data_IF_434600199182
#
_entry.id   IF_434600199182
#
_cell.length_a   1.000
_cell.length_b   1.000
_cell.length_c   1.000
_cell.angle_alpha   90.00
_cell.angle_beta   90.00
_cell.angle_gamma   90.00
#
_symmetry.space_group_name_H-M   'P 1'
#
loop_
_entity.id
_entity.type
_entity.pdbx_description
1 polymer ?
#
# COMPACT_ATOMS: atom_id res chain seq x y z
N UNK A 1 -40.17 40.52 -10.55
CA UNK A 1 -38.38 40.32 -10.49
C UNK A 1 -38.24 38.59 -10.03
N UNK A 2 -38.41 37.61 -10.65
CA UNK A 2 -37.65 36.83 -10.68
C UNK A 2 -36.12 36.36 -10.86
N UNK A 3 -35.43 36.15 -9.41
CA UNK A 3 -34.42 35.96 -9.10
C UNK A 3 -34.20 34.50 -9.44
N UNK A 4 -33.25 34.66 -10.50
CA UNK A 4 -33.10 33.17 -10.91
C UNK A 4 -31.13 32.49 -10.17
N UNK A 5 -31.41 31.98 -8.63
CA UNK A 5 -30.33 31.08 -8.28
C UNK A 5 -29.82 30.17 -8.87
N UNK A 6 -28.71 30.19 -9.92
CA UNK A 6 -28.15 29.69 -10.31
C UNK A 6 -27.68 28.72 -9.40
N UNK A 7 -27.49 27.68 -9.07
CA UNK A 7 -26.45 26.59 -8.56
C UNK A 7 -25.50 25.77 -8.85
N UNK A 8 -24.68 26.53 -8.46
CA UNK A 8 -22.94 26.29 -9.64
C UNK A 8 -22.80 24.75 -8.53
N UNK A 9 -22.89 23.65 -9.06
CA UNK A 9 -22.54 22.46 -8.68
C UNK A 9 -21.00 22.49 -9.24
N UNK A 10 -20.17 22.26 -8.27
CA UNK A 10 -18.82 22.36 -8.22
C UNK A 10 -18.70 20.97 -8.68
N UNK A 11 -18.16 20.63 -9.56
CA UNK A 11 -17.18 18.93 -9.83
C UNK A 11 -16.71 18.66 -8.76
N UNK A 12 -17.09 17.63 -8.07
CA UNK A 12 -16.02 16.93 -7.24
C UNK A 12 -14.86 16.77 -7.62
N UNK A 13 -13.73 16.95 -8.08
CA UNK A 13 -13.02 16.49 -8.54
C UNK A 13 -12.35 15.29 -7.88
N UNK A 14 -12.32 14.08 -8.50
CA UNK A 14 -12.67 12.74 -8.24
C UNK A 14 -10.79 12.76 -8.22
N UNK A 15 -10.01 12.45 -6.69
CA UNK A 15 -8.71 12.14 -7.15
C UNK A 15 -7.77 11.42 -7.36
N UNK A 16 -7.22 11.88 -8.35
CA UNK A 16 -6.73 11.06 -9.39
C UNK A 16 -6.27 10.14 -8.79
N UNK A 17 -6.36 8.36 -9.30
CA UNK A 17 -6.07 7.50 -8.64
C UNK A 17 -4.21 7.33 -9.55
N UNK A 18 -3.66 7.04 -8.55
CA UNK A 18 -1.94 6.80 -8.54
C UNK A 18 -1.64 5.57 -8.59
N UNK A 19 -0.94 4.56 -9.62
CA UNK A 19 -0.49 3.24 -9.24
C UNK A 19 0.50 2.87 -7.96
N UNK A 20 0.27 2.38 -7.07
CA UNK A 20 1.27 1.91 -6.34
C UNK A 20 1.71 0.17 -5.92
N UNK A 21 3.21 0.07 -6.13
CA UNK A 21 3.35 -0.86 -5.84
C UNK A 21 3.46 -1.29 -4.23
N UNK A 22 2.08 -2.33 -3.48
CA UNK A 22 2.20 -2.96 -2.14
C UNK A 22 3.60 -3.88 -1.88
N UNK A 23 4.76 -3.91 -1.32
CA UNK A 23 5.51 -4.54 -0.68
C UNK A 23 5.23 -4.66 0.12
N UNK A 24 5.47 -6.36 1.31
CA UNK A 24 4.75 -6.63 1.94
C UNK A 24 5.69 -7.73 2.47
N UNK A 25 6.18 -7.55 3.84
CA UNK A 25 7.29 -8.99 4.22
C UNK A 25 6.20 -9.31 5.63
N UNK A 26 6.01 -10.92 5.36
CA UNK A 26 5.74 -11.77 6.34
C UNK A 26 7.00 -12.44 7.41
N UNK A 27 6.82 -11.75 8.54
CA UNK A 27 8.40 -12.02 9.47
C UNK A 27 8.30 -13.79 10.21
N UNK A 28 8.41 -14.40 9.44
CA UNK A 28 8.48 -15.98 10.04
C UNK A 28 8.26 -16.55 11.35
N UNK A 29 7.57 -16.63 11.73
CA UNK A 29 7.28 -17.11 13.49
C UNK A 29 6.73 -16.13 14.04
N UNK A 30 5.97 -14.91 13.54
CA UNK A 30 5.20 -13.58 13.79
C UNK A 30 4.24 -13.61 13.02
N UNK A 31 3.12 -12.28 13.83
CA UNK A 31 2.12 -12.33 12.95
C UNK A 31 2.34 -10.65 12.84
N UNK A 32 3.50 -10.43 12.64
CA UNK A 32 4.28 -9.01 12.18
C UNK A 32 4.64 -8.91 10.89
N UNK A 33 3.47 -8.24 10.10
CA UNK A 33 3.87 -7.83 8.55
C UNK A 33 4.11 -6.75 8.35
N UNK A 34 5.67 -6.38 8.02
CA UNK A 34 6.27 -5.11 7.49
C UNK A 34 5.74 -4.73 5.56
N UNK A 35 4.99 -3.51 5.47
CA UNK A 35 5.08 -3.33 3.88
C UNK A 35 5.23 -1.83 3.73
N UNK A 36 5.60 -1.30 2.54
CA UNK A 36 6.15 -0.33 1.86
C UNK A 36 5.16 -0.01 0.99
N UNK A 37 5.13 1.49 0.43
CA UNK A 37 3.75 1.71 -0.84
C UNK A 37 4.70 2.36 -2.19
N UNK A 38 5.31 1.99 -2.50
CA UNK A 38 6.38 2.27 -4.09
C UNK A 38 5.36 2.85 -4.85
N UNK A 39 5.40 4.42 -5.12
CA UNK A 39 4.72 5.28 -6.54
C UNK A 39 6.07 5.40 -7.52
N UNK A 40 6.06 5.45 -8.63
CA UNK A 40 6.60 5.57 -9.97
C UNK A 40 6.11 6.41 -10.71
N UNK A 41 5.98 7.84 -10.63
CA UNK A 41 5.50 8.76 -12.03
C UNK A 41 5.33 8.26 -13.23
N UNK A 42 6.29 7.09 -13.45
CA UNK A 42 5.76 6.68 -15.06
C UNK A 42 5.59 5.29 -15.18
N UNK A 43 4.51 4.96 -14.32
CA UNK A 43 4.12 3.82 -14.18
C UNK A 43 2.62 4.15 -14.08
N UNK A 44 1.97 3.84 -14.91
CA UNK A 44 0.56 4.99 -14.68
C UNK A 44 -0.60 3.73 -14.70
N UNK A 45 -0.30 2.15 -14.85
CA UNK A 45 -1.44 1.06 -15.22
C UNK A 45 -0.72 0.19 -14.48
N UNK A 46 -1.64 -0.69 -13.71
CA UNK A 46 -1.38 -1.93 -13.10
C UNK A 46 -0.34 -3.23 -14.15
N UNK A 47 -1.14 -3.25 -15.02
CA UNK A 47 -0.23 -4.12 -15.96
C UNK A 47 1.10 -4.03 -16.69
N UNK A 48 1.48 -2.71 -16.64
CA UNK A 48 3.02 -1.87 -16.39
C UNK A 48 3.54 -2.35 -14.89
N UNK A 49 3.00 -1.93 -14.03
CA UNK A 49 3.44 -2.11 -12.18
C UNK A 49 4.11 -4.18 -12.45
N UNK A 50 2.96 -4.75 -13.18
CA UNK A 50 2.66 -5.98 -12.95
C UNK A 50 3.91 -6.77 -13.85
N UNK A 51 4.08 -6.07 -14.82
CA UNK A 51 5.47 -6.22 -15.49
C UNK A 51 6.51 -6.03 -14.84
N UNK A 52 6.80 -4.60 -14.34
CA UNK A 52 8.08 -4.58 -13.56
C UNK A 52 8.13 -5.53 -12.44
N UNK A 53 7.12 -5.67 -11.72
CA UNK A 53 7.12 -6.57 -10.69
C UNK A 53 8.05 -8.10 -11.08
N UNK A 54 7.38 -8.95 -12.58
CA UNK A 54 7.97 -10.04 -13.00
C UNK A 54 9.33 -9.74 -13.41
N UNK A 55 9.47 -8.66 -13.87
CA UNK A 55 11.02 -8.70 -14.46
C UNK A 55 12.08 -8.48 -13.24
N UNK A 56 11.39 -7.67 -12.13
CA UNK A 56 12.54 -7.59 -10.91
C UNK A 56 12.67 -8.91 -9.95
N UNK A 57 11.38 -9.39 -10.04
CA UNK A 57 11.56 -11.19 -9.30
C UNK A 57 12.50 -11.79 -10.32
N UNK A 58 12.24 -11.96 -11.66
CA UNK A 58 12.74 -13.01 -12.36
C UNK A 58 14.41 -12.66 -12.45
N UNK A 59 14.88 -11.35 -12.88
CA UNK A 59 16.42 -10.76 -13.08
C UNK A 59 16.40 -10.15 -12.13
N UNK A 60 16.03 -10.13 -11.28
CA UNK A 60 16.62 -9.65 -9.56
C UNK A 60 16.91 -7.87 -10.06
N UNK A 61 16.17 -7.48 -11.02
CA UNK A 61 16.94 -5.86 -11.90
C UNK A 61 15.80 -5.23 -11.07
N UNK A 62 15.57 -4.55 -10.20
CA UNK A 62 14.37 -3.58 -10.27
C UNK A 62 14.52 -2.20 -10.63
N UNK A 63 14.99 -2.21 -12.09
CA UNK A 63 15.32 -0.48 -12.74
C UNK A 63 13.98 0.39 -12.49
N UNK A 64 13.02 -0.36 -12.87
CA UNK A 64 11.63 0.21 -12.67
C UNK A 64 10.95 1.03 -11.46
N UNK A 65 11.31 0.47 -10.26
CA UNK A 65 11.85 0.74 -8.58
C UNK A 65 13.24 0.78 -8.47
N UNK A 66 13.58 1.66 -8.47
CA UNK A 66 14.52 2.23 -7.56
C UNK A 66 15.16 1.56 -6.12
N UNK A 67 13.84 1.34 -5.68
CA UNK A 67 13.31 1.34 -3.71
C UNK A 67 12.90 0.30 -3.38
N UNK A 68 13.53 -0.70 -4.28
CA UNK A 68 12.73 -2.17 -3.94
C UNK A 68 13.47 -2.78 -2.74
N UNK A 69 12.71 -3.51 -1.98
CA UNK A 69 13.12 -4.36 -0.23
C UNK A 69 14.28 -5.33 -1.30
N UNK A 70 15.60 -5.10 -1.24
CA UNK A 70 16.37 -6.29 -1.59
C UNK A 70 16.76 -7.37 -0.46
N UNK A 71 16.90 -8.66 -0.90
CA UNK A 71 16.36 -9.78 -0.01
C UNK A 71 17.79 -9.71 0.85
N UNK A 72 18.68 -9.08 0.64
CA UNK A 72 19.50 -9.64 1.65
C UNK A 72 20.01 -8.62 2.10
N UNK A 73 19.03 -7.57 2.35
CA UNK A 73 18.41 -6.77 3.92
C UNK A 73 18.09 -7.13 4.70
N UNK A 74 17.44 -8.29 4.93
CA UNK A 74 16.92 -9.61 5.54
C UNK A 74 17.84 -10.25 6.54
N UNK A 75 19.01 -10.08 6.61
CA UNK A 75 19.86 -11.09 7.00
C UNK A 75 19.19 -11.66 8.11
N UNK A 76 18.86 -13.10 8.25
CA UNK A 76 18.29 -13.62 9.57
C UNK A 76 17.00 -14.42 9.14
N UNK A 77 15.95 -13.39 9.05
CA UNK A 77 14.75 -13.83 8.23
C UNK A 77 14.10 -14.31 7.58
N UNK A 78 13.97 -15.86 7.25
CA UNK A 78 13.03 -16.30 6.15
C UNK A 78 11.54 -15.58 6.55
N UNK A 79 11.57 -14.66 5.54
CA UNK A 79 10.76 -14.05 5.26
C UNK A 79 9.72 -14.15 3.97
N UNK A 80 8.53 -14.28 3.95
CA UNK A 80 7.36 -14.34 2.35
C UNK A 80 7.26 -12.98 2.04
N UNK A 81 8.33 -12.73 1.06
CA UNK A 81 7.45 -11.52 0.17
C UNK A 81 6.36 -11.44 -0.57
N UNK A 82 5.38 -10.28 -0.54
CA UNK A 82 4.38 -10.59 -1.25
C UNK A 82 4.24 -9.36 -1.80
N UNK A 83 4.06 -9.34 -3.38
CA UNK A 83 4.28 -8.07 -4.06
C UNK A 83 2.49 -8.07 -4.79
N UNK A 84 2.11 -6.39 -4.72
CA UNK A 84 0.41 -5.93 -5.19
C UNK A 84 0.99 -4.85 -5.80
N UNK A 85 0.01 -4.76 -7.19
CA UNK A 85 0.40 -3.65 -7.73
C UNK A 85 -1.20 -3.18 -7.28
N UNK A 86 -1.33 -1.75 -6.91
CA UNK A 86 -2.87 -1.36 -6.76
C UNK A 86 -3.24 0.31 -7.03
N UNK A 87 -4.31 0.25 -7.20
CA UNK A 87 -4.71 2.03 -7.02
C UNK A 87 -4.80 2.43 -6.25
N UNK A 88 -4.50 3.50 -5.57
CA UNK A 88 -4.74 4.18 -4.48
C UNK A 88 -5.31 5.98 -5.15
N UNK A 89 -6.02 6.63 -4.36
CA UNK A 89 -5.96 8.22 -4.05
C UNK A 89 -5.38 8.68 -3.02
N UNK A 90 -4.93 8.01 -2.27
CA UNK A 90 -4.22 8.15 -0.88
C UNK A 90 -2.52 8.30 -1.03
N UNK A 91 -1.67 9.13 -0.98
CA UNK A 91 -0.91 9.76 -1.12
C UNK A 91 0.14 8.90 0.37
N UNK A 92 1.25 8.02 -0.06
CA UNK A 92 2.59 7.97 0.60
C UNK A 92 3.82 9.04 1.06
N UNK A 93 4.45 9.37 1.79
CA UNK A 93 5.82 10.11 2.27
C UNK A 93 6.54 9.08 1.45
N UNK A 94 7.64 9.46 0.97
CA UNK A 94 8.91 8.90 0.35
C UNK A 94 9.13 7.57 1.16
N UNK A 95 9.73 6.31 0.38
CA UNK A 95 10.41 5.09 1.31
C UNK A 95 11.70 5.53 1.75
N UNK A 96 12.41 5.37 2.84
CA UNK A 96 13.68 5.35 3.46
C UNK A 96 13.80 4.55 3.95
N UNK A 97 14.47 3.52 3.47
CA UNK A 97 15.47 1.92 3.71
C UNK A 97 16.05 2.29 5.40
N UNK A 98 16.63 3.36 5.74
CA UNK A 98 16.54 3.92 7.00
C UNK A 98 16.00 4.03 7.88
N UNK A 99 14.55 4.50 7.63
CA UNK A 99 13.55 5.04 8.75
C UNK A 99 12.91 3.85 9.46
N UNK A 100 12.51 3.96 10.60
CA UNK A 100 12.35 2.73 11.75
C UNK A 100 11.06 1.87 11.04
N UNK A 101 10.55 0.93 10.71
CA UNK A 101 8.77 0.91 10.57
C UNK A 101 8.01 0.96 12.29
N UNK A 102 7.24 1.91 12.24
CA UNK A 102 6.74 2.47 13.46
C UNK A 102 5.41 3.18 13.34
N UNK A 103 4.52 3.09 11.60
CA UNK A 103 3.47 3.08 11.53
C UNK A 103 2.87 1.86 11.80
N UNK A 104 2.22 1.65 12.37
CA UNK A 104 0.76 0.76 12.06
C UNK A 104 -0.61 0.99 11.15
N UNK A 105 -0.48 -0.31 10.50
CA UNK A 105 -1.56 0.26 9.41
C UNK A 105 -2.29 -1.06 9.44
N UNK A 106 -3.91 -0.83 9.07
CA UNK A 106 -4.62 -1.83 8.57
C UNK A 106 -5.12 -1.06 7.06
N UNK A 107 -4.44 -2.52 6.33
CA UNK A 107 -4.12 -2.48 5.20
C UNK A 107 -5.67 -3.00 4.36
N UNK A 108 -6.01 -2.61 3.44
CA UNK A 108 -7.30 -3.44 2.68
C UNK A 108 -7.07 -3.37 0.79
N UNK A 109 -7.24 -4.53 0.00
CA UNK A 109 -7.09 -4.25 -1.32
C UNK A 109 -8.23 -5.00 -1.85
N UNK A 110 -9.75 -4.17 -2.38
CA UNK A 110 -10.88 -4.74 -3.01
C UNK A 110 -10.50 -5.59 -4.13
N UNK A 111 -11.73 -5.91 -4.54
CA UNK A 111 -11.69 -7.35 -6.08
C UNK A 111 -10.84 -6.16 -7.20
N UNK A 112 -11.16 -4.81 -7.23
CA UNK A 112 -10.68 -3.97 -8.26
C UNK A 112 -9.39 -3.14 -7.85
N UNK A 113 -8.57 -4.03 -6.81
CA UNK A 113 -7.14 -3.68 -6.37
C UNK A 113 -7.06 -2.27 -5.90
N UNK A 114 -8.26 -1.80 -5.55
CA UNK A 114 -8.24 -0.39 -4.97
C UNK A 114 -7.70 -0.93 -3.43
N UNK A 115 -6.53 0.11 -3.21
CA UNK A 115 -5.85 0.14 -1.84
C UNK A 115 -6.61 1.34 -1.06
N UNK A 116 -6.88 0.29 0.08
CA UNK A 116 -7.29 1.37 1.49
C UNK A 116 -6.35 1.35 2.62
N UNK A 117 -5.49 2.64 2.85
CA UNK A 117 -4.95 2.46 4.36
C UNK A 117 -5.23 2.86 5.61
N UNK A 118 -5.38 2.58 6.59
CA UNK A 118 -5.97 3.37 7.84
C UNK A 118 -4.44 3.01 9.12
N UNK A 119 -4.49 4.37 9.09
CA UNK A 119 -3.55 4.78 10.31
C UNK A 119 -4.34 3.97 11.36
N UNK A 120 -3.18 3.17 12.30
CA UNK A 120 -4.12 2.88 13.81
C UNK A 120 -2.73 3.22 14.87
N UNK A 121 -3.11 3.66 16.36
CA UNK A 121 -2.20 3.43 17.74
C UNK A 121 -1.78 2.42 17.64
N UNK A 122 -1.71 0.97 17.54
CA UNK A 122 -0.35 0.15 17.41
C UNK A 122 -0.84 -1.13 16.85
N UNK A 123 -0.32 -2.31 17.01
CA UNK A 123 -0.21 -3.65 16.25
C UNK A 123 -1.38 -3.61 17.00
N UNK A 124 -1.58 -3.90 18.43
CA UNK A 124 -2.77 -4.27 18.71
C UNK A 124 -3.82 -3.81 18.76
N UNK A 125 -4.03 -2.63 18.28
CA UNK A 125 -5.43 -2.32 17.86
C UNK A 125 -6.01 -2.58 16.59
N UNK A 126 -4.23 -2.41 15.53
CA UNK A 126 -4.93 -3.28 14.49
C UNK A 126 -5.36 -4.73 14.16
N UNK A 127 -4.86 -5.21 15.34
CA UNK A 127 -5.06 -7.04 15.59
C UNK A 127 -7.29 -7.03 15.42
N UNK A 128 -7.16 -6.16 16.90
CA UNK A 128 -8.23 -6.27 17.71
C UNK A 128 -9.70 -5.09 16.25
N UNK A 129 -8.99 -4.13 15.80
CA UNK A 129 -9.63 -3.51 14.02
C UNK A 129 -10.20 -4.70 13.60
N UNK A 130 -9.03 -5.63 12.90
CA UNK A 130 -8.96 -6.46 11.92
C UNK A 130 -10.17 -7.63 12.49
N UNK A 131 -10.03 -8.36 13.68
CA UNK A 131 -11.00 -9.37 14.03
C UNK A 131 -12.23 -8.56 14.20
N UNK A 132 -12.54 -7.57 14.47
CA UNK A 132 -14.16 -6.71 14.38
C UNK A 132 -14.80 -6.68 13.30
N UNK A 133 -13.65 -6.38 11.78
CA UNK A 133 -14.34 -6.52 10.49
C UNK A 133 -15.37 -7.93 10.23
N UNK A 134 -15.95 -7.31 9.23
CA UNK A 134 -17.17 -8.41 8.53
C UNK A 134 -15.86 -9.61 8.13
N UNK A 135 -16.56 -10.65 7.93
CA UNK A 135 -15.37 -11.76 6.87
C UNK A 135 -15.05 -10.91 5.80
N UNK A 136 -15.88 -10.68 4.64
CA UNK A 136 -15.52 -10.49 3.40
C UNK A 136 -14.39 -9.14 3.65
N UNK A 137 -14.60 -8.21 4.47
CA UNK A 137 -13.93 -7.10 4.55
C UNK A 137 -12.41 -7.89 5.35
N UNK A 138 -12.60 -8.11 6.33
CA UNK A 138 -11.40 -9.44 6.64
C UNK A 138 -10.36 -10.20 5.73
N UNK A 139 -11.35 -10.73 5.16
CA UNK A 139 -10.49 -11.78 3.92
C UNK A 139 -9.58 -10.71 3.11
N UNK A 140 -9.68 -9.83 2.84
CA UNK A 140 -9.17 -8.33 1.69
C UNK A 140 -8.18 -7.87 2.57
N UNK A 141 -8.14 -7.80 4.12
CA UNK A 141 -7.50 -6.98 5.12
C UNK A 141 -6.12 -7.47 5.72
N UNK A 142 -5.35 -6.63 6.08
CA UNK A 142 -4.39 -7.37 6.74
C UNK A 142 -3.29 -6.08 7.66
N UNK A 143 -3.07 -6.71 8.73
CA UNK A 143 -2.55 -5.51 9.46
C UNK A 143 -0.68 -5.55 9.63
N UNK A 144 -0.08 -4.55 9.35
CA UNK A 144 0.95 -4.09 9.00
C UNK A 144 1.99 -3.25 9.64
N UNK A 145 3.25 -3.02 9.66
CA UNK A 145 3.61 -1.96 10.15
C UNK A 145 3.93 -0.80 8.77
N UNK A 146 4.17 -0.38 8.25
CA UNK A 146 5.35 0.73 7.31
C UNK A 146 6.05 1.85 8.14
N UNK A 147 6.87 2.15 7.23
CA UNK A 147 7.82 3.19 7.80
C UNK A 147 7.33 4.43 6.76
N UNK A 148 6.75 4.54 5.74
CA UNK A 148 6.17 6.20 5.22
C UNK A 148 4.83 6.20 6.17
N UNK A 149 4.49 7.54 6.03
CA UNK A 149 3.09 8.16 6.44
C UNK A 149 2.52 8.30 5.45
N UNK A 150 1.31 8.28 5.83
CA UNK A 150 0.38 8.56 5.07
C UNK A 150 -0.29 9.99 5.06
N UNK A 151 -0.70 10.69 3.82
CA UNK A 151 -0.07 12.32 3.91
C UNK A 151 -1.95 12.69 3.86
#
# INVERSE_FOLDING_TARGET
MLGLLTLLTVPALAAEQEVYLLASVQLGGSNLAQSIFLHEPQITTLEECQKAVRIGQRDRDWLRYHHIFMRDRFQGFTGQLDYRCVFSDQRFSHWDDRARYSHPYLISIDEQAILRVERVESQAQCASRLKGLSEARRAISRCAVGNQRLL
#
